data_IF_328084103832
#
_entry.id   IF_328084103832
#
_cell.length_a   1.000
_cell.length_b   1.000
_cell.length_c   1.000
_cell.angle_alpha   90.00
_cell.angle_beta   90.00
_cell.angle_gamma   90.00
#
_symmetry.space_group_name_H-M   'P 1'
#
loop_
_entity.id
_entity.type
_entity.pdbx_description
1 polymer ?
#
# COMPACT_ATOMS: atom_id res chain seq x y z
N UNK A 1 1.53 4.17 -1.63
CA UNK A 1 0.62 3.32 -0.84
C UNK A 1 1.18 1.95 -0.79
N UNK A 2 0.56 1.14 0.03
CA UNK A 2 0.81 -0.28 -0.08
C UNK A 2 -0.38 -0.98 0.51
N UNK A 3 -0.42 -2.27 0.28
CA UNK A 3 -1.43 -3.05 0.91
C UNK A 3 -0.96 -4.46 1.03
#
# INVERSE_FOLDING_TARGET
FYF
#
